data_IF_334410581418
#
_entry.id   IF_334410581418
#
_cell.length_a   1.000
_cell.length_b   1.000
_cell.length_c   1.000
_cell.angle_alpha   90.00
_cell.angle_beta   90.00
_cell.angle_gamma   90.00
#
_symmetry.space_group_name_H-M   'P 1'
#
loop_
_entity.id
_entity.type
_entity.pdbx_description
1 polymer ?
#
# COMPACT_ATOMS: atom_id res chain seq x y z
N UNK A 1 9.01 62.86 10.31
CA UNK A 1 9.73 62.03 9.82
C UNK A 1 8.98 60.91 10.44
N UNK A 2 8.10 60.33 9.69
CA UNK A 2 7.19 59.21 9.92
C UNK A 2 7.66 58.04 9.49
N UNK A 3 8.11 57.19 10.57
CA UNK A 3 8.68 55.92 10.72
C UNK A 3 7.31 54.74 9.87
N UNK A 4 7.67 54.16 8.29
CA UNK A 4 7.01 53.32 8.13
C UNK A 4 7.26 51.46 8.86
N UNK A 5 5.99 51.09 9.70
CA UNK A 5 6.49 50.04 9.95
C UNK A 5 6.21 48.88 8.57
N UNK A 6 6.83 48.46 8.27
CA UNK A 6 6.33 47.14 7.55
C UNK A 6 6.46 45.97 8.23
N UNK A 7 5.14 45.57 8.40
CA UNK A 7 4.75 44.34 8.53
C UNK A 7 5.17 43.41 7.78
N UNK A 8 5.87 42.38 7.84
CA UNK A 8 6.24 40.79 7.04
C UNK A 8 5.39 40.29 7.20
N UNK A 9 4.14 39.71 6.90
CA UNK A 9 3.23 39.02 6.93
C UNK A 9 3.73 37.55 6.24
N UNK A 10 4.63 36.55 7.02
CA UNK A 10 4.88 35.41 6.55
C UNK A 10 3.60 34.78 6.24
N UNK A 11 3.41 34.56 4.74
CA UNK A 11 1.94 33.60 4.06
C UNK A 11 2.37 32.17 4.41
N UNK A 12 1.86 31.75 5.63
CA UNK A 12 1.69 30.21 5.46
C UNK A 12 0.93 29.67 4.03
N UNK A 13 2.06 29.13 2.84
CA UNK A 13 1.21 28.51 2.50
C UNK A 13 0.68 26.98 2.82
N UNK A 14 -0.06 27.16 3.05
CA UNK A 14 -0.91 25.65 3.22
C UNK A 14 -1.26 25.70 2.29
N UNK A 15 -0.75 24.34 1.28
CA UNK A 15 -1.18 23.97 0.10
C UNK A 15 -2.12 22.34 0.37
N UNK A 16 -3.35 22.75 0.54
CA UNK A 16 -4.35 22.27 0.93
C UNK A 16 -5.14 21.84 -0.23
N UNK A 17 -4.41 21.45 -1.01
CA UNK A 17 -5.23 21.46 -2.72
C UNK A 17 -4.67 19.77 -3.44
N UNK A 18 -3.78 19.61 -2.82
CA UNK A 18 -2.75 18.43 -3.47
C UNK A 18 -3.57 16.95 -3.31
N UNK A 19 -3.31 16.30 -4.39
CA UNK A 19 -3.69 14.89 -4.70
C UNK A 19 -2.27 14.10 -3.97
N UNK A 20 -1.52 14.55 -3.09
CA UNK A 20 -0.32 14.16 -2.64
C UNK A 20 -0.96 14.47 -1.04
N UNK A 21 -0.77 14.04 0.26
CA UNK A 21 -0.85 14.13 1.88
C UNK A 21 0.49 13.58 2.45
N UNK A 22 1.15 14.27 2.76
CA UNK A 22 2.29 13.33 3.65
C UNK A 22 1.89 13.44 5.28
N UNK A 23 2.15 12.67 5.77
CA UNK A 23 1.95 12.55 7.49
C UNK A 23 3.24 11.53 8.29
N UNK A 24 3.08 11.51 9.49
CA UNK A 24 4.43 11.59 9.91
C UNK A 24 4.75 9.77 9.79
N UNK A 25 3.80 9.20 9.09
CA UNK A 25 4.24 7.89 8.64
C UNK A 25 4.21 7.30 7.39
N UNK A 26 3.49 8.33 6.34
CA UNK A 26 4.00 8.00 5.22
C UNK A 26 3.38 9.20 4.21
N UNK A 27 2.41 8.72 3.16
CA UNK A 27 1.94 9.22 2.21
C UNK A 27 0.59 8.66 2.09
N UNK A 28 0.00 9.32 1.57
CA UNK A 28 -1.66 9.34 0.86
C UNK A 28 -1.74 10.10 -0.39
N UNK A 29 -2.14 9.49 -1.53
CA UNK A 29 -2.04 9.51 -2.72
C UNK A 29 -3.43 9.65 -3.49
N UNK A 30 -4.24 10.39 -3.76
CA UNK A 30 -5.26 10.72 -4.63
C UNK A 30 -5.23 10.24 -6.11
N UNK A 31 -5.12 8.89 -6.37
CA UNK A 31 -5.11 8.86 -7.91
C UNK A 31 -5.99 9.46 -9.14
N UNK A 32 -5.53 9.96 -10.27
CA UNK A 32 -6.63 10.63 -11.15
C UNK A 32 -7.60 9.17 -11.48
N UNK A 33 -7.34 8.31 -11.83
CA UNK A 33 -8.95 7.47 -11.52
C UNK A 33 -9.56 7.56 -10.00
N UNK A 34 -9.36 8.24 -9.33
CA UNK A 34 -10.58 8.21 -8.44
C UNK A 34 -10.28 7.61 -7.25
N UNK A 35 -9.22 6.48 -6.95
CA UNK A 35 -8.88 5.80 -6.21
C UNK A 35 -7.85 6.76 -5.08
N UNK A 36 -8.08 6.08 -3.85
CA UNK A 36 -6.98 6.33 -2.87
C UNK A 36 -6.11 5.85 -1.96
N UNK A 37 -4.85 5.99 -2.18
CA UNK A 37 -4.01 5.16 -1.61
C UNK A 37 -2.81 5.64 -0.77
N UNK A 38 -2.52 4.77 0.02
CA UNK A 38 -2.06 5.09 1.34
C UNK A 38 -0.94 4.11 1.55
N UNK A 39 0.70 4.87 1.58
CA UNK A 39 1.74 3.94 1.67
C UNK A 39 2.29 4.27 3.15
N UNK A 40 2.32 3.64 4.18
CA UNK A 40 2.81 3.91 5.40
C UNK A 40 4.53 3.08 5.59
N UNK A 41 5.19 3.60 6.20
CA UNK A 41 6.49 3.01 6.53
C UNK A 41 6.68 2.56 8.37
N UNK A 42 6.67 1.51 7.98
CA UNK A 42 6.10 0.53 9.22
C UNK A 42 7.58 -0.02 9.82
N UNK A 43 9.04 -0.17 9.22
CA UNK A 43 10.11 0.06 9.52
C UNK A 43 11.00 0.22 7.94
N UNK A 44 12.31 0.08 7.83
CA UNK A 44 12.88 -0.27 7.13
C UNK A 44 12.64 -0.76 5.54
N UNK A 45 12.51 -2.10 6.24
CA UNK A 45 11.97 -3.27 4.98
C UNK A 45 10.04 -3.81 4.67
N UNK A 46 9.49 -3.08 5.89
CA UNK A 46 8.00 -3.53 5.82
C UNK A 46 7.30 -2.19 5.34
N UNK A 47 7.03 -1.59 4.23
CA UNK A 47 5.18 -0.72 3.78
C UNK A 47 4.42 -1.38 4.41
N UNK A 48 3.84 -0.55 4.35
CA UNK A 48 1.74 -1.10 4.31
C UNK A 48 1.02 -0.05 3.50
N UNK A 49 0.76 -0.72 2.49
CA UNK A 49 -0.51 -0.41 1.79
C UNK A 49 -1.56 -0.66 2.51
N UNK A 50 -2.54 0.77 1.68
CA UNK A 50 -4.15 0.69 2.30
C UNK A 50 -4.69 0.97 0.59
N UNK A 51 -6.08 0.54 0.45
CA UNK A 51 -6.42 1.79 -1.06
C UNK A 51 -7.80 1.20 -0.52
N UNK A 52 -8.36 2.44 -0.77
CA UNK A 52 -10.16 2.73 -1.29
C UNK A 52 -10.55 3.10 -2.21
N UNK A 53 -11.40 2.24 -3.27
CA UNK A 53 -12.26 3.00 -4.37
C UNK A 53 -12.64 4.50 -4.58
N UNK A 54 -13.05 5.04 -2.98
CA UNK A 54 -14.11 6.25 -2.59
C UNK A 54 -13.63 6.24 -1.26
N UNK A 55 -14.19 7.23 -0.69
CA UNK A 55 -14.27 7.83 0.61
C UNK A 55 -13.07 7.79 1.65
N UNK A 56 -13.12 6.78 2.84
CA UNK A 56 -11.84 6.93 3.80
C UNK A 56 -11.79 5.55 4.28
N UNK A 57 -10.74 5.61 4.90
CA UNK A 57 -9.86 3.81 4.97
C UNK A 57 -10.44 3.83 6.24
N UNK A 58 -11.09 2.88 6.49
CA UNK A 58 -11.28 2.15 7.74
C UNK A 58 -10.30 2.22 9.18
N UNK A 59 -10.89 2.70 10.22
CA UNK A 59 -10.33 3.09 11.22
C UNK A 59 -9.88 1.81 12.11
N UNK A 60 -10.76 0.46 11.78
CA UNK A 60 -10.85 -0.76 12.42
C UNK A 60 -9.24 -1.03 12.87
N UNK A 61 -9.05 -1.68 14.06
CA UNK A 61 -7.52 -2.53 14.15
C UNK A 61 -7.90 -3.73 13.60
N UNK A 62 -6.40 -3.70 12.99
CA UNK A 62 -5.98 -5.63 12.75
C UNK A 62 -6.01 -6.57 13.84
N UNK A 63 -6.25 -7.41 13.58
CA UNK A 63 -6.78 -8.64 14.30
C UNK A 63 -5.22 -9.48 14.46
N UNK A 64 -4.47 -9.36 12.97
CA UNK A 64 -3.04 -10.16 12.71
C UNK A 64 -1.92 -8.99 13.47
N UNK A 65 -1.94 -7.80 12.84
CA UNK A 65 -1.18 -6.66 13.09
C UNK A 65 -1.52 -5.98 14.41
N UNK A 66 -0.24 -6.19 15.15
CA UNK A 66 0.11 -5.48 16.88
C UNK A 66 0.39 -4.16 16.22
N UNK A 67 0.53 -3.50 17.46
CA UNK A 67 0.70 -2.03 17.25
C UNK A 67 2.24 -2.00 16.91
N UNK A 68 2.41 -0.98 16.22
CA UNK A 68 3.78 -1.01 15.51
C UNK A 68 4.25 0.16 16.27
N UNK A 69 5.68 0.79 16.72
CA UNK A 69 6.53 1.76 17.07
C UNK A 69 6.71 2.69 15.66
N UNK A 70 6.45 3.90 16.02
CA UNK A 70 6.61 5.17 15.19
C UNK A 70 7.98 5.22 14.14
N UNK A 71 8.05 4.69 12.85
CA UNK A 71 9.29 5.06 12.50
C UNK A 71 9.31 6.19 11.39
N UNK A 72 10.41 6.60 11.29
CA UNK A 72 10.80 8.21 10.71
C UNK A 72 11.75 7.99 9.56
N UNK A 73 12.32 6.65 9.37
CA UNK A 73 13.40 6.70 8.61
C UNK A 73 13.02 6.62 7.18
N UNK A 74 12.48 7.34 6.86
CA UNK A 74 11.78 7.24 5.08
C UNK A 74 12.03 8.80 5.09
N UNK A 75 11.87 9.41 3.29
CA UNK A 75 11.59 9.85 2.39
C UNK A 75 10.23 9.89 1.65
N UNK A 76 9.94 10.75 1.52
CA UNK A 76 9.03 11.11 0.47
C UNK A 76 9.55 12.10 -0.79
N UNK A 77 9.43 11.75 -1.84
CA UNK A 77 9.69 12.28 -2.81
C UNK A 77 8.59 12.10 -3.94
N UNK A 78 8.55 13.17 -5.12
CA UNK A 78 7.63 12.95 -6.27
C UNK A 78 8.14 13.63 -7.67
N UNK A 79 7.84 12.63 -8.38
CA UNK A 79 8.31 12.93 -9.98
C UNK A 79 6.91 13.33 -10.97
N UNK A 80 6.63 13.63 -11.98
CA UNK A 80 5.42 13.69 -12.62
C UNK A 80 4.59 12.56 -12.78
N UNK A 81 4.85 11.33 -12.87
CA UNK A 81 3.78 10.57 -12.91
C UNK A 81 3.32 9.43 -11.81
N UNK A 82 4.84 9.98 -10.37
CA UNK A 82 4.63 9.04 -9.71
C UNK A 82 4.77 9.63 -8.15
N UNK A 83 4.98 8.84 -6.89
CA UNK A 83 5.23 9.35 -5.90
C UNK A 83 5.69 8.43 -5.02
N UNK A 84 6.73 8.89 -4.50
CA UNK A 84 8.11 8.12 -4.00
C UNK A 84 7.92 7.56 -2.11
N UNK A 85 7.94 6.64 -1.55
CA UNK A 85 8.20 6.35 -0.38
C UNK A 85 9.64 5.46 -0.16
N UNK A 86 10.66 6.38 0.19
CA UNK A 86 11.82 5.64 -0.17
C UNK A 86 12.29 5.10 1.81
N UNK A 87 12.63 3.94 1.93
CA UNK A 87 13.54 3.58 3.32
C UNK A 87 14.97 3.44 3.19
N UNK A 88 15.71 3.13 3.86
CA UNK A 88 17.11 2.35 3.75
C UNK A 88 17.11 1.16 2.89
N UNK A 89 15.92 0.35 2.66
CA UNK A 89 15.87 -1.11 2.19
C UNK A 89 15.07 -0.85 0.99
N UNK A 90 13.92 -0.50 0.74
CA UNK A 90 13.02 0.01 -0.13
C UNK A 90 12.71 1.02 -0.58
N UNK A 91 12.23 0.83 -2.04
CA UNK A 91 11.42 1.90 -2.35
C UNK A 91 10.21 1.79 -3.18
N UNK A 92 9.03 2.40 -2.53
CA UNK A 92 7.69 2.20 -2.79
C UNK A 92 7.35 3.34 -3.51
N UNK A 93 6.84 2.92 -4.68
CA UNK A 93 6.39 3.86 -5.72
C UNK A 93 4.33 3.90 -5.71
N UNK A 94 3.38 4.96 -5.96
CA UNK A 94 2.05 5.45 -6.41
C UNK A 94 1.92 5.94 -7.83
N UNK A 95 1.69 4.94 -8.90
CA UNK A 95 1.25 5.78 -9.71
C UNK A 95 0.06 7.00 -9.40
N UNK A 96 0.27 7.90 -10.24
CA UNK A 96 -0.18 8.99 -10.24
C UNK A 96 -1.55 8.86 -10.84
N UNK A 97 -1.88 8.19 -11.49
CA UNK A 97 -2.60 8.11 -12.80
C UNK A 97 -3.23 6.73 -12.03
N UNK A 98 -2.93 5.64 -12.29
CA UNK A 98 -3.60 4.82 -11.76
C UNK A 98 -3.71 4.36 -10.47
N UNK A 99 -3.22 4.75 -9.47
CA UNK A 99 -2.90 3.78 -7.97
C UNK A 99 -1.84 2.56 -7.81
N UNK A 100 -1.42 2.30 -8.61
CA UNK A 100 -0.57 1.18 -8.48
C UNK A 100 0.19 1.04 -7.83
N UNK A 101 0.66 0.17 -7.48
CA UNK A 101 2.15 0.22 -6.64
C UNK A 101 2.78 -0.25 -6.76
N UNK A 102 4.35 0.02 -6.60
CA UNK A 102 5.40 -0.76 -7.35
C UNK A 102 6.26 -0.98 -6.03
N UNK A 103 7.55 -1.98 -5.69
CA UNK A 103 8.07 -1.91 -4.84
C UNK A 103 9.82 -2.52 -5.57
N UNK A 104 10.81 -1.40 -4.98
CA UNK A 104 11.99 -2.04 -5.60
C UNK A 104 12.87 -1.98 -4.53
N UNK A 105 13.78 -2.84 -4.19
CA UNK A 105 15.17 -2.40 -3.69
C UNK A 105 15.77 -1.23 -3.88
N UNK A 106 17.14 -1.12 -2.77
CA UNK A 106 17.81 0.80 -2.84
C UNK A 106 18.79 -0.09 -4.20
N UNK A 107 18.56 -0.73 -5.22
CA UNK A 107 19.89 -1.12 -6.20
C UNK A 107 18.96 -1.00 -7.24
N UNK A 108 17.40 -0.52 -7.25
CA UNK A 108 16.17 -0.74 -8.87
C UNK A 108 16.04 -1.58 -9.09
N UNK A 109 16.05 -2.65 -8.51
CA UNK A 109 15.63 -4.23 -8.90
C UNK A 109 13.94 -4.42 -8.23
N UNK A 110 13.39 -4.55 -9.05
CA UNK A 110 12.12 -5.11 -9.19
C UNK A 110 11.47 -6.23 -8.34
N UNK A 111 10.81 -5.81 -7.02
CA UNK A 111 10.68 -6.89 -6.58
C UNK A 111 9.07 -7.04 -6.51
N UNK A 112 8.09 -6.30 -6.60
CA UNK A 112 6.47 -6.26 -6.79
C UNK A 112 6.20 -5.30 -7.45
N UNK A 113 5.02 -5.42 -8.35
CA UNK A 113 4.51 -4.64 -9.22
C UNK A 113 2.81 -5.02 -8.98
N UNK A 114 2.06 -4.41 -9.13
CA UNK A 114 0.15 -4.44 -9.10
C UNK A 114 -0.18 -3.92 -10.60
N UNK A 115 -0.30 -4.83 -11.02
CA UNK A 115 -1.02 -4.84 -12.12
C UNK A 115 -2.62 -4.28 -12.08
N UNK A 116 -3.61 -4.70 -11.75
CA UNK A 116 -4.69 -4.14 -11.43
C UNK A 116 -5.37 -4.22 -10.25
N UNK A 117 -6.03 -3.58 -9.25
CA UNK A 117 -7.19 -3.75 -8.41
C UNK A 117 -8.27 -3.35 -9.11
N UNK A 118 -9.15 -4.22 -8.13
CA UNK A 118 -10.84 -3.93 -8.64
C UNK A 118 -11.72 -4.20 -7.26
N UNK A 119 -12.53 -3.38 -7.56
CA UNK A 119 -13.19 -3.16 -6.15
C UNK A 119 -14.63 -3.29 -6.31
N UNK A 120 -15.53 -4.35 -5.69
CA UNK A 120 -17.02 -4.46 -6.08
C UNK A 120 -18.11 -4.07 -4.87
N UNK A 121 -18.55 -3.68 -4.64
CA UNK A 121 -19.51 -3.00 -3.65
C UNK A 121 -20.17 -4.33 -3.28
N UNK A 122 -20.32 -4.57 -1.69
CA UNK A 122 -21.47 -5.66 -1.13
C UNK A 122 -21.73 -5.64 -0.13
N UNK A 123 -23.08 -6.14 0.28
CA UNK A 123 -23.71 -5.79 1.88
C UNK A 123 -24.04 -7.40 2.49
N UNK A 124 -23.51 -7.56 3.93
CA UNK A 124 -23.96 -8.79 4.27
C UNK A 124 -24.61 -8.27 5.69
N UNK A 125 -26.01 -8.34 5.80
CA UNK A 125 -26.66 -8.14 6.93
C UNK A 125 -26.57 -6.62 6.85
N UNK A 126 -26.92 -5.84 6.27
CA UNK A 126 -26.86 -4.43 6.57
C UNK A 126 -25.54 -4.02 6.31
N UNK A 127 -24.81 -4.30 6.52
CA UNK A 127 -23.09 -4.17 6.32
C UNK A 127 -22.45 -4.07 5.17
N UNK A 128 -22.22 -2.37 4.72
CA UNK A 128 -22.06 -2.54 3.22
C UNK A 128 -20.40 -2.32 3.84
N UNK A 129 -19.25 -3.21 2.55
CA UNK A 129 -18.30 -3.56 2.55
C UNK A 129 -17.67 -3.79 0.84
N UNK A 130 -16.52 -4.11 0.86
CA UNK A 130 -15.86 -4.32 -0.74
C UNK A 130 -15.55 -5.62 -1.17
N UNK A 131 -15.73 -6.49 -1.79
CA UNK A 131 -14.84 -7.43 -2.47
C UNK A 131 -13.38 -6.86 -3.20
N UNK A 132 -12.68 -6.93 -3.07
CA UNK A 132 -11.26 -6.74 -3.51
C UNK A 132 -10.71 -7.86 -4.09
N UNK A 133 -10.25 -7.47 -5.13
CA UNK A 133 -9.23 -8.04 -6.02
C UNK A 133 -8.07 -7.27 -6.07
N UNK A 134 -6.73 -7.90 -5.72
CA UNK A 134 -5.28 -7.25 -6.31
C UNK A 134 -4.49 -8.48 -7.18
N UNK A 135 -4.35 -7.59 -7.90
CA UNK A 135 -3.32 -8.61 -9.34
C UNK A 135 -1.85 -7.82 -9.31
N UNK A 136 -0.97 -8.43 -9.27
CA UNK A 136 0.56 -8.33 -9.44
C UNK A 136 1.16 -8.73 -10.44
N UNK A 137 1.75 -8.09 -11.23
CA UNK A 137 2.68 -8.96 -11.94
C UNK A 137 3.60 -10.01 -11.64
N UNK A 138 3.84 -11.41 -12.16
CA UNK A 138 4.62 -11.74 -11.46
C UNK A 138 5.79 -12.83 -12.18
N UNK A 139 7.31 -12.89 -12.64
CA UNK A 139 7.83 -13.38 -13.01
C UNK A 139 7.86 -14.42 -13.86
N UNK A 140 7.88 -15.34 -14.84
CA UNK A 140 7.80 -16.81 -15.64
C UNK A 140 8.61 -17.63 -14.41
N UNK A 141 9.87 -17.34 -13.95
CA UNK A 141 10.69 -18.53 -13.00
C UNK A 141 10.33 -18.17 -11.49
N UNK A 142 9.57 -16.55 -11.51
CA UNK A 142 8.97 -16.83 -9.37
C UNK A 142 8.35 -17.62 -8.83
N UNK A 143 8.59 -18.38 -7.58
CA UNK A 143 7.86 -19.14 -6.91
C UNK A 143 7.52 -18.85 -5.63
N UNK A 144 6.35 -19.11 -5.61
CA UNK A 144 4.90 -18.56 -4.11
C UNK A 144 5.03 -20.10 -3.27
N UNK A 145 5.67 -19.78 -1.83
CA UNK A 145 5.18 -20.43 -0.71
C UNK A 145 4.29 -19.65 0.54
N UNK A 146 3.66 -20.71 0.92
CA UNK A 146 3.14 -20.31 1.99
C UNK A 146 1.42 -20.45 1.82
N UNK A 147 0.76 -19.15 2.77
CA UNK A 147 -1.01 -19.59 2.64
C UNK A 147 -1.11 -20.19 3.96
N UNK A 148 -0.43 -21.34 4.12
CA UNK A 148 -1.09 -21.80 5.45
C UNK A 148 -0.83 -23.53 5.70
N UNK A 149 -1.80 -24.05 6.06
CA UNK A 149 -1.64 -25.74 5.97
C UNK A 149 -2.34 -26.30 5.04
N UNK A 150 -2.17 -27.00 4.18
CA UNK A 150 -3.16 -27.38 2.92
C UNK A 150 -2.82 -28.78 2.39
N UNK A 151 -3.88 -29.40 1.89
CA UNK A 151 -3.98 -31.40 1.70
C UNK A 151 -3.77 -31.27 0.43
N UNK A 152 -3.47 -30.57 -0.40
CA UNK A 152 -3.75 -30.66 -1.92
C UNK A 152 -1.91 -31.24 -2.36
N UNK A 153 -1.14 -31.21 -1.55
CA UNK A 153 0.02 -31.90 -1.66
C UNK A 153 1.15 -30.80 -2.59
N UNK A 154 0.27 -29.59 -2.60
CA UNK A 154 0.78 -28.14 -3.65
C UNK A 154 2.50 -27.39 -2.66
N UNK A 155 3.45 -27.11 -3.39
CA UNK A 155 3.92 -26.93 -2.78
C UNK A 155 4.74 -25.35 -3.57
N UNK A 156 4.84 -25.57 -4.60
CA UNK A 156 5.02 -23.79 -5.28
C UNK A 156 3.84 -23.63 -5.71
N UNK A 157 3.41 -22.27 -5.15
CA UNK A 157 1.82 -22.10 -5.74
C UNK A 157 2.24 -21.19 -7.65
N UNK A 158 2.87 -20.89 -7.60
CA UNK A 158 3.12 -20.79 -9.23
C UNK A 158 2.07 -21.16 -10.41
N UNK A 159 0.96 -19.99 -10.79
CA UNK A 159 0.33 -20.97 -11.61
C UNK A 159 -0.83 -21.30 -10.79
N UNK A 160 -1.17 -21.66 -9.98
CA UNK A 160 -1.79 -22.63 -9.33
C UNK A 160 -3.23 -21.18 -8.33
N UNK A 161 -4.16 -22.29 -7.75
CA UNK A 161 -4.95 -21.30 -6.99
C UNK A 161 -5.35 -22.49 -5.80
N UNK A 162 -5.45 -21.53 -4.78
CA UNK A 162 -6.11 -21.89 -3.50
C UNK A 162 -7.23 -21.54 -2.87
N UNK A 163 -7.77 -22.14 -2.21
CA UNK A 163 -8.89 -20.58 -1.48
C UNK A 163 -8.66 -21.08 -0.03
N UNK A 164 -8.78 -19.45 0.28
CA UNK A 164 -8.08 -19.22 1.90
C UNK A 164 -9.65 -19.08 2.76
N UNK A 165 -10.24 -20.70 3.30
CA UNK A 165 -11.00 -20.61 4.45
C UNK A 165 -10.09 -21.61 5.47
N UNK A 166 -10.89 -21.90 6.50
CA UNK A 166 -10.79 -22.60 8.17
C UNK A 166 -11.53 -23.85 7.78
N UNK A 167 -10.90 -25.04 7.85
CA UNK A 167 -11.77 -26.17 7.96
C UNK A 167 -10.86 -26.98 8.57
N UNK A 168 -11.55 -28.35 9.06
CA UNK A 168 -10.76 -29.36 9.40
C UNK A 168 -9.73 -30.28 8.53
N UNK A 169 -7.98 -30.35 8.88
CA UNK A 169 -7.39 -30.35 8.56
C UNK A 169 -6.28 -29.33 7.63
N UNK A 170 -7.37 -28.23 7.17
CA UNK A 170 -6.68 -27.13 6.63
C UNK A 170 -7.01 -25.52 7.06
N UNK A 171 -5.73 -25.14 7.39
CA UNK A 171 -5.15 -24.13 8.10
C UNK A 171 -5.18 -22.96 7.14
N UNK A 172 -5.62 -21.51 7.13
CA UNK A 172 -5.41 -20.33 5.95
C UNK A 172 -5.10 -19.66 6.50
N UNK A 173 -3.06 -19.09 6.21
CA UNK A 173 -2.90 -18.13 6.87
C UNK A 173 -2.22 -17.29 5.33
N UNK A 174 -2.84 -15.97 5.47
CA UNK A 174 -2.62 -14.72 4.04
C UNK A 174 -1.37 -14.64 4.18
N UNK A 175 -0.28 -14.85 4.12
CA UNK A 175 0.79 -14.46 3.86
C UNK A 175 1.45 -15.34 3.04
N UNK A 176 2.05 -14.94 2.02
CA UNK A 176 2.99 -15.39 1.09
C UNK A 176 4.35 -15.16 0.66
N UNK A 177 5.26 -15.73 0.36
CA UNK A 177 6.26 -15.70 0.06
C UNK A 177 6.97 -15.56 -0.92
N UNK A 178 7.57 -14.89 -1.76
CA UNK A 178 8.50 -15.21 -3.23
C UNK A 178 9.75 -15.48 -3.47
N UNK A 179 10.58 -16.53 -4.08
CA UNK A 179 11.52 -16.12 -4.18
C UNK A 179 12.59 -14.73 -4.67
N UNK A 180 12.15 -13.64 -4.92
CA UNK A 180 12.82 -12.63 -5.31
C UNK A 180 13.12 -11.94 -3.80
#
# INVERSE_FOLDING_TARGET
MKKLLLLCTAALLVCACGNVKKNARGVTVRAENGQTVRLEAVNADIIRVSAVPEGKFSEKKSLAVLDQPAFRGFKVSQDEARVLLTTDKLVASVSKTYGTVEFRDRDGNLLSAEDRREFAPISVEGTDAWTVRQVFASDPDEGFFGLGQHQADEWNYKGKNEELYQYNTKISVPFIVSTK
#
